data_IF_854338185509
#
_entry.id   IF_854338185509
#
_cell.length_a   1.000
_cell.length_b   1.000
_cell.length_c   1.000
_cell.angle_alpha   90.00
_cell.angle_beta   90.00
_cell.angle_gamma   90.00
#
_symmetry.space_group_name_H-M   'P 1'
#
loop_
_entity.id
_entity.type
_entity.pdbx_description
1 polymer ?
#
# COMPACT_ATOMS: atom_id res chain seq x y z
N UNK A 1 -9.03 -14.04 12.31
CA UNK A 1 -8.92 -14.86 10.95
C UNK A 1 -7.49 -13.69 10.58
N UNK A 2 -6.44 -14.69 11.02
CA UNK A 2 -5.15 -13.58 10.65
C UNK A 2 -4.85 -13.78 9.05
N UNK A 3 -5.00 -13.05 8.16
CA UNK A 3 -4.97 -12.84 6.51
C UNK A 3 -3.05 -12.90 6.79
N UNK A 4 -2.40 -13.95 6.11
CA UNK A 4 -1.22 -14.24 6.30
C UNK A 4 -0.70 -13.25 5.20
N UNK A 5 -0.13 -12.40 5.19
CA UNK A 5 0.46 -11.27 3.99
C UNK A 5 1.67 -12.00 3.27
N UNK A 6 1.34 -11.25 1.93
CA UNK A 6 2.03 -11.87 0.85
C UNK A 6 3.84 -11.74 0.97
N UNK A 7 4.71 -12.80 1.22
CA UNK A 7 5.89 -12.38 1.02
C UNK A 7 6.64 -11.78 -0.71
N UNK A 8 7.89 -10.94 -0.54
CA UNK A 8 8.09 -10.28 0.76
C UNK A 8 7.63 -9.59 1.45
N UNK A 9 7.97 -9.33 2.81
CA UNK A 9 7.21 -8.16 3.91
C UNK A 9 8.62 -6.91 3.75
N UNK A 10 8.11 -5.71 3.23
CA UNK A 10 9.32 -4.79 2.72
C UNK A 10 9.08 -3.91 4.02
N UNK A 11 7.55 -3.49 4.60
CA UNK A 11 7.31 -2.80 5.91
C UNK A 11 6.32 -3.40 6.39
N UNK A 12 5.80 -2.95 7.95
CA UNK A 12 4.94 -3.09 8.52
C UNK A 12 4.25 -1.88 9.79
N UNK A 13 3.21 -1.45 8.96
CA UNK A 13 2.74 -0.59 10.18
C UNK A 13 1.85 -0.83 10.98
N UNK A 14 0.61 -0.39 11.84
CA UNK A 14 -0.10 -0.83 12.49
C UNK A 14 -1.20 -0.79 11.74
N UNK A 15 -1.46 -0.81 11.01
CA UNK A 15 -2.64 -1.13 10.31
C UNK A 15 -2.12 -1.72 8.82
N UNK A 16 -0.96 -1.03 8.21
CA UNK A 16 -0.84 -1.38 7.02
C UNK A 16 0.38 -2.35 6.55
N UNK A 17 0.82 -2.82 6.11
CA UNK A 17 2.14 -3.44 5.07
C UNK A 17 2.13 -3.15 4.04
N UNK A 18 3.71 -3.28 3.43
CA UNK A 18 3.98 -3.30 1.76
C UNK A 18 4.57 -4.82 1.69
N UNK A 19 4.11 -5.54 1.20
CA UNK A 19 4.59 -6.92 0.64
C UNK A 19 4.75 -6.67 -0.77
N UNK A 20 5.24 -8.02 -1.14
CA UNK A 20 5.72 -8.47 -2.31
C UNK A 20 4.51 -8.51 -3.46
N UNK A 21 3.43 -8.23 -3.01
CA UNK A 21 2.24 -7.82 -3.67
C UNK A 21 1.53 -6.07 -3.71
N UNK A 22 2.05 -5.78 -2.99
CA UNK A 22 2.12 -3.82 -2.83
C UNK A 22 1.67 -3.95 -1.48
N UNK A 23 0.85 -2.79 -1.41
CA UNK A 23 0.34 -2.47 -0.15
C UNK A 23 -0.97 -3.57 0.15
N UNK A 24 -0.92 -3.84 1.52
CA UNK A 24 -2.07 -5.15 2.23
C UNK A 24 -2.24 -4.36 3.49
N UNK A 25 -3.74 -4.52 3.86
CA UNK A 25 -4.08 -4.22 5.40
C UNK A 25 -4.12 -5.43 6.06
N UNK A 26 -3.81 -5.08 7.57
CA UNK A 26 -3.13 -6.29 8.23
C UNK A 26 -4.17 -7.05 8.65
N UNK A 27 -5.68 -6.70 8.67
CA UNK A 27 -7.20 -7.21 8.75
C UNK A 27 -7.58 -7.90 7.79
N UNK A 28 -6.66 -7.72 6.20
CA UNK A 28 -6.84 -8.40 5.11
C UNK A 28 -7.99 -8.18 4.49
N UNK A 29 -8.15 -7.11 4.58
CA UNK A 29 -9.89 -6.33 4.36
C UNK A 29 -9.55 -5.65 3.06
N UNK A 30 -8.32 -5.27 2.30
CA UNK A 30 -8.17 -4.07 1.70
C UNK A 30 -6.48 -4.97 1.17
N UNK A 31 -6.04 -4.41 -0.07
CA UNK A 31 -4.74 -4.75 -1.04
C UNK A 31 -5.12 -3.67 -1.93
N UNK A 32 -4.15 -3.26 -2.75
CA UNK A 32 -3.42 -2.53 -3.48
C UNK A 32 -2.09 -2.78 -4.17
N UNK A 33 -2.51 -3.64 -5.73
CA UNK A 33 -0.94 -4.39 -6.11
C UNK A 33 -0.16 -2.92 -6.74
N UNK A 34 1.00 -3.29 -6.38
CA UNK A 34 2.36 -2.53 -6.70
C UNK A 34 2.19 -1.92 -7.96
N UNK A 35 1.45 -2.80 -9.09
CA UNK A 35 1.20 -1.97 -10.29
C UNK A 35 0.22 -0.54 -10.23
N UNK A 36 -0.30 -0.50 -9.51
CA UNK A 36 -1.28 0.80 -8.83
C UNK A 36 -0.96 1.86 -8.02
N UNK A 37 0.33 1.50 -7.38
CA UNK A 37 1.35 2.39 -6.98
C UNK A 37 1.93 3.19 -7.56
N UNK A 38 2.79 2.53 -8.62
CA UNK A 38 3.82 3.02 -9.76
C UNK A 38 3.24 4.23 -10.92
N UNK A 39 1.91 4.16 -10.82
CA UNK A 39 1.31 5.09 -11.96
C UNK A 39 1.49 6.60 -11.00
N UNK A 40 2.74 7.24 -11.63
CA UNK A 40 3.28 8.44 -10.85
C UNK A 40 2.19 9.73 -12.24
N UNK A 41 1.03 9.59 -11.79
CA UNK A 41 0.35 10.72 -12.17
C UNK A 41 0.30 11.70 -11.27
N UNK A 42 0.15 13.08 -11.58
CA UNK A 42 0.26 14.13 -11.17
C UNK A 42 -1.06 14.52 -9.38
N UNK A 43 -1.71 13.35 -9.80
CA UNK A 43 -2.91 13.46 -8.85
C UNK A 43 -2.71 12.34 -8.06
N UNK A 44 -3.38 12.71 -6.75
CA UNK A 44 -3.39 11.26 -6.11
C UNK A 44 -4.34 10.28 -7.06
N UNK A 45 -3.98 8.49 -6.63
CA UNK A 45 -4.80 8.06 -7.48
C UNK A 45 -6.24 7.97 -6.51
N UNK A 46 -7.46 7.73 -7.34
CA UNK A 46 -8.18 7.47 -6.71
C UNK A 46 -8.73 6.86 -5.39
N UNK A 47 -7.87 5.11 -5.15
CA UNK A 47 -8.03 4.31 -4.45
C UNK A 47 -7.49 5.35 -3.08
N UNK A 48 -6.54 6.08 -3.45
CA UNK A 48 -5.66 6.65 -2.49
C UNK A 48 -6.71 7.32 -1.76
N UNK A 49 -7.70 8.15 -2.50
CA UNK A 49 -8.68 9.45 -1.62
C UNK A 49 -9.65 8.62 -1.19
N UNK A 50 -10.41 7.33 -2.06
CA UNK A 50 -11.41 6.84 -1.50
C UNK A 50 -11.00 5.78 -0.01
N UNK A 51 -9.52 5.48 0.28
CA UNK A 51 -9.05 4.69 0.84
C UNK A 51 -9.31 6.13 2.08
N UNK A 52 -8.50 7.02 2.40
CA UNK A 52 -8.76 8.21 3.48
C UNK A 52 -10.15 8.72 3.78
N UNK A 53 -10.96 8.19 3.18
CA UNK A 53 -12.56 8.76 3.66
C UNK A 53 -13.18 7.94 4.27
N UNK A 54 -12.43 6.29 4.21
CA UNK A 54 -13.17 5.10 4.76
C UNK A 54 -13.10 5.32 6.29
N UNK A 55 -13.92 5.23 7.01
CA UNK A 55 -14.07 4.93 8.34
C UNK A 55 -12.99 3.96 8.91
N UNK A 56 -12.25 4.26 10.32
CA UNK A 56 -11.07 3.43 10.72
C UNK A 56 -10.38 3.29 10.42
N UNK A 57 -9.69 4.20 8.69
CA UNK A 57 -8.13 4.00 8.10
C UNK A 57 -7.78 5.24 9.04
N UNK A 58 -5.79 4.45 9.67
CA UNK A 58 -4.99 5.43 10.12
C UNK A 58 -4.43 6.08 8.49
N UNK A 59 -4.50 7.02 8.28
CA UNK A 59 -4.45 7.84 7.53
C UNK A 59 -2.45 8.68 7.63
N UNK A 60 -2.07 8.20 8.79
CA UNK A 60 -0.62 8.31 8.66
C UNK A 60 0.26 6.90 8.65
N UNK A 61 -0.45 5.80 8.79
CA UNK A 61 -0.15 4.52 8.58
C UNK A 61 0.15 4.05 7.09
N UNK A 62 -1.11 4.43 6.92
CA UNK A 62 -1.18 4.65 4.97
C UNK A 62 -0.46 5.53 4.27
N UNK A 63 -0.56 6.64 4.39
CA UNK A 63 0.43 7.51 4.00
C UNK A 63 2.20 7.08 4.03
N UNK A 64 2.61 6.10 5.44
CA UNK A 64 3.83 5.55 5.00
C UNK A 64 3.66 4.71 4.19
N UNK A 65 2.80 3.64 4.09
CA UNK A 65 3.02 2.37 3.34
C UNK A 65 2.90 3.00 1.99
N UNK A 66 2.56 3.85 1.47
CA UNK A 66 2.51 4.30 0.23
C UNK A 66 3.62 5.04 -0.02
N UNK A 67 4.51 5.61 1.15
CA UNK A 67 5.84 6.16 0.77
C UNK A 67 6.99 4.86 0.20
N UNK A 68 6.64 4.14 1.29
CA UNK A 68 7.80 2.99 1.22
C UNK A 68 7.48 2.00 0.50
N UNK A 69 6.10 1.75 -0.22
CA UNK A 69 5.45 1.04 -1.75
C UNK A 69 6.01 1.98 -2.79
N UNK A 70 6.41 2.75 -2.71
CA UNK A 70 6.74 3.72 -3.77
C UNK A 70 8.16 3.89 -3.79
N UNK A 71 8.82 3.72 -2.83
CA UNK A 71 10.23 3.31 -2.96
C UNK A 71 10.59 1.91 -3.80
N UNK A 72 9.90 0.83 -3.27
CA UNK A 72 9.79 -0.41 -3.40
C UNK A 72 9.98 -0.49 -4.73
N UNK A 73 8.45 -0.06 -5.37
CA UNK A 73 7.98 -0.43 -6.72
C UNK A 73 8.62 0.86 -7.61
N UNK A 74 8.63 1.94 -7.78
CA UNK A 74 9.31 2.68 -8.96
C UNK A 74 10.61 2.83 -8.67
N UNK A 75 11.80 1.98 -7.95
CA UNK A 75 12.94 1.95 -8.18
C UNK A 75 13.16 0.20 -9.14
N UNK A 76 12.14 0.06 -9.36
CA UNK A 76 12.52 -1.38 -10.00
C UNK A 76 11.46 -1.41 -11.10
N UNK A 77 11.58 0.02 -12.06
CA UNK A 77 11.53 0.29 -12.98
C UNK A 77 12.58 -0.12 -14.07
N UNK A 78 13.01 -1.24 -14.39
CA UNK A 78 13.64 -1.87 -15.15
C UNK A 78 12.73 -3.06 -16.09
N UNK A 79 11.67 -2.85 -17.12
CA UNK A 79 11.54 -3.50 -17.51
C UNK A 79 10.26 -2.93 -19.24
#
# INVERSE_FOLDING_TARGET
>A
MSSSLTEPVYWQGRQWAVTGYGIEALDGMYHVPAAEIGSVDERPPQWLDDLWRRYGTDRNDLTAAVAVARRVFIRTGAV
#
